data_IF_563922089830
#
_entry.id   IF_563922089830
#
_cell.length_a   1.000
_cell.length_b   1.000
_cell.length_c   1.000
_cell.angle_alpha   90.00
_cell.angle_beta   90.00
_cell.angle_gamma   90.00
#
_symmetry.space_group_name_H-M   'P 1'
#
loop_
_entity.id
_entity.type
_entity.pdbx_description
1 polymer ?
#
# COMPACT_ATOMS: atom_id res chain seq x y z
N UNK A 1 -5.63 41.07 -10.03
CA UNK A 1 -5.71 39.95 -10.25
C UNK A 1 -6.46 39.01 -9.48
N UNK A 2 -6.91 37.94 -10.38
CA UNK A 2 -8.04 36.63 -10.20
C UNK A 2 -7.11 36.29 -8.94
N UNK A 3 -7.84 35.95 -7.80
CA UNK A 3 -7.57 35.36 -6.14
C UNK A 3 -7.22 33.66 -6.83
N UNK A 4 -6.42 32.94 -6.28
CA UNK A 4 -5.91 31.81 -6.10
C UNK A 4 -6.58 31.07 -5.39
N UNK A 5 -7.18 29.70 -6.50
CA UNK A 5 -8.08 28.58 -6.47
C UNK A 5 -7.28 27.88 -4.75
N UNK A 6 -8.80 28.27 -3.68
CA UNK A 6 -7.73 27.45 -2.64
C UNK A 6 -9.09 26.20 -2.07
N UNK A 7 -8.22 24.98 -1.94
CA UNK A 7 -8.82 23.73 -2.09
C UNK A 7 -9.27 23.92 -0.10
N UNK A 8 -10.38 24.40 0.47
CA UNK A 8 -10.64 23.94 1.61
C UNK A 8 -10.22 23.05 2.61
N UNK A 9 -9.93 21.81 1.78
CA UNK A 9 -9.49 20.39 2.48
C UNK A 9 -8.15 19.68 1.83
N UNK A 10 -7.21 20.73 1.90
CA UNK A 10 -5.97 20.77 1.91
C UNK A 10 -5.19 20.36 2.49
N UNK A 11 -5.53 20.05 3.83
CA UNK A 11 -4.97 19.71 4.82
C UNK A 11 -5.19 18.15 5.12
N UNK A 12 -6.70 17.67 4.88
CA UNK A 12 -6.65 16.67 4.99
C UNK A 12 -6.32 15.62 3.63
N UNK A 13 -6.35 15.99 2.27
CA UNK A 13 -5.52 15.89 1.32
C UNK A 13 -4.47 15.34 1.62
N UNK A 14 -3.26 16.15 2.48
CA UNK A 14 -1.76 15.97 2.78
C UNK A 14 -1.51 14.80 4.25
N UNK A 15 -2.70 14.52 5.11
CA UNK A 15 -3.31 13.89 5.96
C UNK A 15 -3.12 12.54 5.13
N UNK A 16 -4.29 11.93 4.48
CA UNK A 16 -4.57 10.99 3.16
C UNK A 16 -3.29 10.80 2.40
N UNK A 17 -2.49 11.12 1.93
CA UNK A 17 -1.45 11.28 1.21
C UNK A 17 -0.26 10.14 2.35
N UNK A 18 -0.31 11.08 3.47
CA UNK A 18 0.75 10.46 4.47
C UNK A 18 0.66 8.92 5.24
N UNK A 19 -1.01 9.15 5.25
CA UNK A 19 -1.70 7.82 5.54
C UNK A 19 -1.36 6.60 4.58
N UNK A 20 -1.82 7.12 2.93
CA UNK A 20 -1.27 5.96 2.30
C UNK A 20 0.11 5.49 2.10
N UNK A 21 0.93 6.14 2.45
CA UNK A 21 2.34 6.23 2.29
C UNK A 21 2.68 5.27 3.78
N UNK A 22 2.24 5.46 4.77
CA UNK A 22 2.55 4.58 5.90
C UNK A 22 2.06 3.29 5.44
N UNK A 23 1.07 3.39 4.72
CA UNK A 23 0.32 1.87 4.68
C UNK A 23 0.84 1.14 3.29
N UNK A 24 1.90 1.49 3.04
CA UNK A 24 2.65 1.48 1.33
C UNK A 24 3.78 0.59 2.37
N UNK A 25 4.33 1.18 3.52
CA UNK A 25 5.39 1.14 3.56
C UNK A 25 5.47 -0.15 4.71
N UNK A 26 3.75 -0.39 5.34
CA UNK A 26 3.60 -1.40 6.27
C UNK A 26 3.44 -2.64 5.20
N UNK A 27 2.59 -2.46 4.29
CA UNK A 27 2.97 -3.27 3.35
C UNK A 27 4.40 -4.18 2.46
N UNK A 28 5.47 -3.22 2.29
CA UNK A 28 6.30 -3.25 2.03
C UNK A 28 6.99 -4.37 3.24
N UNK A 29 7.08 -3.98 4.22
CA UNK A 29 7.84 -4.79 5.21
C UNK A 29 6.75 -6.06 5.37
N UNK A 30 5.50 -6.00 5.53
CA UNK A 30 4.77 -7.44 5.23
C UNK A 30 4.79 -8.67 4.57
N UNK A 31 5.52 -7.72 3.33
CA UNK A 31 6.01 -8.66 1.97
C UNK A 31 7.18 -9.40 2.29
N UNK A 32 8.45 -8.37 3.04
CA UNK A 32 9.89 -8.40 3.04
C UNK A 32 9.70 -9.78 4.26
N UNK A 33 8.80 -9.67 5.54
CA UNK A 33 8.82 -10.80 6.32
C UNK A 33 8.14 -12.19 6.16
N UNK A 34 6.92 -12.04 5.69
CA UNK A 34 6.53 -13.25 4.73
C UNK A 34 7.39 -14.08 3.75
N UNK A 35 8.37 -13.38 3.00
CA UNK A 35 9.26 -13.89 2.21
C UNK A 35 10.63 -14.62 2.69
N UNK A 36 10.64 -13.39 3.70
CA UNK A 36 11.84 -14.27 4.80
C UNK A 36 11.59 -15.52 5.28
N UNK A 37 10.29 -15.76 5.97
CA UNK A 37 9.88 -16.88 6.69
C UNK A 37 9.42 -17.45 5.57
N UNK A 38 8.97 -17.16 4.38
CA UNK A 38 8.90 -18.60 3.53
C UNK A 38 10.48 -19.14 2.74
N UNK A 39 11.79 -18.41 3.30
CA UNK A 39 12.74 -18.90 2.73
C UNK A 39 13.33 -20.00 4.29
N UNK A 40 13.07 -19.46 4.89
CA UNK A 40 13.08 -20.23 6.53
C UNK A 40 12.33 -22.03 6.63
N UNK A 41 10.91 -21.68 5.79
CA UNK A 41 10.40 -22.80 5.82
C UNK A 41 10.82 -24.04 4.93
N UNK A 42 12.01 -23.44 3.68
CA UNK A 42 12.34 -23.55 3.12
C UNK A 42 13.41 -24.61 2.99
N UNK A 43 14.02 -23.74 4.03
CA UNK A 43 15.48 -24.36 4.38
C UNK A 43 15.26 -25.74 5.71
N UNK A 44 14.01 -25.66 6.47
CA UNK A 44 14.10 -26.82 7.16
C UNK A 44 13.05 -27.85 6.63
N UNK A 45 12.15 -27.91 5.55
CA UNK A 45 11.95 -28.49 4.35
C UNK A 45 13.31 -29.65 3.85
N UNK A 46 14.15 -28.45 3.48
CA UNK A 46 15.25 -29.07 3.19
C UNK A 46 16.23 -29.75 3.91
N UNK A 47 16.39 -29.68 5.59
CA UNK A 47 17.14 -30.08 6.18
C UNK A 47 16.23 -31.26 6.56
N UNK A 48 15.04 -31.80 6.76
CA UNK A 48 13.92 -32.97 6.77
C UNK A 48 14.25 -33.97 5.80
N UNK A 49 14.48 -33.24 4.60
CA UNK A 49 14.51 -34.05 3.11
C UNK A 49 16.19 -34.55 3.45
N UNK A 50 16.88 -34.02 3.59
CA UNK A 50 18.88 -34.99 3.97
C UNK A 50 18.51 -35.47 5.09
N UNK A 51 17.61 -35.08 6.42
CA UNK A 51 17.61 -36.04 7.64
C UNK A 51 17.30 -37.63 6.60
N UNK A 52 15.82 -37.51 6.21
CA UNK A 52 15.31 -38.79 5.42
C UNK A 52 16.53 -39.58 4.61
N UNK A 53 16.74 -38.60 3.87
CA UNK A 53 17.83 -39.44 2.94
C UNK A 53 19.13 -40.45 3.76
N UNK A 54 19.38 -39.53 4.53
CA UNK A 54 20.45 -40.17 5.16
C UNK A 54 20.30 -41.77 5.71
N UNK A 55 20.92 -42.82 5.24
CA UNK A 55 20.72 -44.38 5.34
C UNK A 55 21.59 -44.61 6.58
N UNK A 56 21.36 -45.25 7.49
CA UNK A 56 22.16 -45.39 8.45
C UNK A 56 22.48 -47.04 8.87
N UNK A 57 22.96 -47.49 8.03
CA UNK A 57 23.98 -49.19 7.88
C UNK A 57 24.68 -48.89 9.55
N UNK A 58 24.35 -49.67 10.22
CA UNK A 58 24.86 -49.84 11.92
C UNK A 58 24.94 -48.73 13.03
N UNK A 59 23.89 -48.68 12.71
CA UNK A 59 23.77 -47.30 14.45
C UNK A 59 23.56 -47.99 15.38
N UNK A 60 24.00 -47.50 16.55
CA UNK A 60 23.97 -47.35 18.02
C UNK A 60 22.54 -47.25 18.76
N UNK A 61 22.03 -47.97 19.32
CA UNK A 61 20.97 -47.81 20.29
C UNK A 61 20.92 -46.25 20.22
N UNK A 62 22.26 -45.22 20.69
CA UNK A 62 22.21 -44.00 21.32
C UNK A 62 21.54 -43.26 19.83
N UNK A 63 22.53 -43.79 18.80
CA UNK A 63 22.15 -42.77 17.57
C UNK A 63 20.91 -42.51 16.96
N UNK A 64 20.40 -43.99 17.02
CA UNK A 64 18.82 -43.95 17.09
C UNK A 64 18.08 -43.25 17.97
N UNK A 65 18.21 -43.04 19.46
CA UNK A 65 17.65 -42.21 19.82
C UNK A 65 17.92 -40.57 19.48
N UNK A 66 19.17 -40.32 19.42
CA UNK A 66 19.43 -39.08 19.14
C UNK A 66 19.03 -38.59 17.77
N UNK A 67 19.08 -39.33 16.21
CA UNK A 67 18.09 -39.28 15.27
C UNK A 67 16.78 -39.41 15.34
N UNK A 68 15.74 -39.73 16.24
CA UNK A 68 14.51 -39.82 16.55
C UNK A 68 13.82 -38.18 17.06
N UNK A 69 14.96 -38.14 18.26
CA UNK A 69 14.73 -36.62 18.67
C UNK A 69 15.27 -35.66 17.73
N UNK A 70 16.38 -35.36 17.06
CA UNK A 70 16.39 -34.79 16.20
C UNK A 70 15.28 -34.77 15.16
N UNK A 71 14.52 -35.36 14.31
CA UNK A 71 13.53 -35.91 13.46
C UNK A 71 11.93 -35.30 14.11
N UNK A 72 12.10 -35.24 15.72
CA UNK A 72 10.88 -34.83 16.57
C UNK A 72 11.10 -33.06 16.33
N UNK A 73 12.38 -32.68 16.73
CA UNK A 73 12.51 -31.35 16.62
C UNK A 73 12.24 -30.42 15.44
N UNK A 74 13.26 -30.68 14.34
CA UNK A 74 12.65 -31.00 13.07
C UNK A 74 11.00 -30.36 12.31
N UNK A 75 10.37 -31.52 13.03
CA UNK A 75 8.98 -31.24 12.91
C UNK A 75 8.30 -30.32 13.60
N UNK A 76 8.78 -30.62 14.85
CA UNK A 76 7.83 -28.94 15.55
C UNK A 76 8.48 -27.62 15.25
N UNK A 77 9.68 -27.67 14.61
CA UNK A 77 9.91 -26.74 14.00
C UNK A 77 9.62 -26.17 12.82
N UNK A 78 9.06 -27.15 11.70
CA UNK A 78 8.23 -27.13 10.47
C UNK A 78 6.82 -26.42 11.05
N UNK A 79 6.38 -27.11 12.12
CA UNK A 79 4.86 -26.92 12.07
C UNK A 79 4.75 -25.23 12.53
N UNK A 80 5.94 -25.30 13.59
CA UNK A 80 5.91 -23.73 14.07
C UNK A 80 6.00 -22.49 13.03
N UNK A 81 6.95 -22.85 12.00
CA UNK A 81 7.38 -22.19 10.74
C UNK A 81 5.81 -22.26 10.16
N UNK A 82 5.36 -22.85 9.71
CA UNK A 82 3.89 -23.05 8.51
C UNK A 82 3.31 -21.98 9.79
N UNK A 83 2.77 -22.37 10.96
CA UNK A 83 1.54 -21.55 11.77
C UNK A 83 2.50 -19.91 11.36
N UNK A 84 3.53 -19.64 11.85
CA UNK A 84 3.99 -18.23 11.54
C UNK A 84 3.60 -17.77 10.03
N UNK A 85 3.78 -18.27 9.22
CA UNK A 85 3.62 -18.17 7.67
C UNK A 85 2.90 -17.86 7.34
N UNK A 86 1.39 -18.67 8.17
CA UNK A 86 -0.04 -18.57 7.63
C UNK A 86 -0.31 -17.32 8.13
N UNK A 87 0.22 -16.92 9.44
CA UNK A 87 -0.07 -15.44 10.04
C UNK A 87 0.50 -14.29 9.44
N UNK A 88 1.82 -14.43 9.27
CA UNK A 88 2.35 -13.44 8.17
C UNK A 88 1.50 -13.18 6.66
N UNK A 89 1.11 -14.13 6.19
CA UNK A 89 0.06 -14.14 4.90
C UNK A 89 -1.27 -13.50 5.51
N UNK A 90 -2.22 -13.70 6.48
CA UNK A 90 -3.46 -13.15 6.85
C UNK A 90 -2.58 -11.36 7.43
N UNK A 91 -1.34 -11.65 7.50
CA UNK A 91 -1.43 -9.97 8.22
C UNK A 91 -1.12 -9.03 6.36
N UNK A 92 -0.33 -9.73 5.64
CA UNK A 92 0.03 -9.05 4.29
C UNK A 92 -1.39 -8.85 3.68
N UNK A 93 -2.12 -9.73 3.83
CA UNK A 93 -3.74 -9.55 3.04
C UNK A 93 -4.51 -8.50 4.20
N UNK A 94 -4.02 -8.11 5.40
CA UNK A 94 -4.68 -6.84 5.59
C UNK A 94 -4.06 -5.76 5.32
N UNK A 95 -2.64 -6.25 5.13
CA UNK A 95 -1.89 -4.58 4.71
C UNK A 95 -2.11 -4.31 3.02
N UNK A 96 -2.29 -5.23 2.26
CA UNK A 96 -2.97 -4.86 0.73
C UNK A 96 -4.00 -4.26 0.98
N UNK A 97 -5.48 -5.07 1.84
CA UNK A 97 -6.36 -4.58 1.68
C UNK A 97 -6.62 -3.03 2.40
N UNK A 98 -5.91 -2.99 3.34
CA UNK A 98 -5.29 -1.10 4.00
C UNK A 98 -4.91 -0.33 2.81
N UNK A 99 -3.83 -0.85 2.27
CA UNK A 99 -2.78 0.13 1.00
C UNK A 99 -3.82 0.49 0.31
N UNK A 100 -4.82 -0.21 -0.18
CA UNK A 100 -6.31 -0.11 -1.48
C UNK A 100 -6.99 0.82 -0.74
N UNK A 101 -7.33 0.37 0.33
CA UNK A 101 -8.37 1.96 0.71
C UNK A 101 -7.80 3.31 1.28
N UNK A 102 -6.67 3.22 1.55
CA UNK A 102 -6.21 4.58 2.11
C UNK A 102 -6.05 4.99 0.44
N UNK A 103 -5.36 4.60 -0.59
CA UNK A 103 -4.97 4.88 -2.01
C UNK A 103 -6.93 5.23 -2.84
N UNK A 104 -7.62 4.71 -2.53
CA UNK A 104 -8.72 4.84 -2.84
C UNK A 104 -9.19 6.37 -2.16
N UNK A 105 -9.30 6.23 -0.93
CA UNK A 105 -9.91 7.39 0.07
C UNK A 105 -8.90 8.64 -0.38
N UNK A 106 -7.61 8.53 -0.60
CA UNK A 106 -6.76 9.79 -1.56
C UNK A 106 -7.21 10.07 -2.70
N UNK A 107 -7.43 9.36 -3.74
CA UNK A 107 -7.62 9.24 -5.06
C UNK A 107 -9.53 10.03 -5.25
N UNK A 108 -9.77 9.98 -3.75
CA UNK A 108 -11.32 10.36 -4.34
C UNK A 108 -11.34 12.17 -3.99
N UNK A 109 -10.70 12.13 -2.90
CA UNK A 109 -10.27 13.89 -2.02
C UNK A 109 -9.35 14.45 -3.85
N UNK A 110 -8.57 13.79 -4.19
CA UNK A 110 -8.14 14.44 -5.51
C UNK A 110 -8.83 14.91 -6.39
N UNK A 111 -10.24 13.83 -6.26
CA UNK A 111 -11.12 14.16 -8.10
C UNK A 111 -11.86 15.23 -7.12
N UNK A 112 -12.14 15.22 -5.80
CA UNK A 112 -12.79 16.48 -5.70
C UNK A 112 -12.07 17.98 -5.60
N UNK A 113 -10.93 18.02 -5.17
CA UNK A 113 -10.05 19.41 -5.72
C UNK A 113 -9.77 19.70 -6.76
N UNK A 114 -10.22 18.52 -7.97
CA UNK A 114 -10.07 18.47 -9.32
C UNK A 114 -11.04 19.48 -9.77
N UNK A 115 -12.07 19.03 -9.24
CA UNK A 115 -13.75 19.19 -9.86
C UNK A 115 -13.70 20.50 -9.48
N UNK A 116 -13.52 20.95 -8.62
CA UNK A 116 -13.55 22.64 -7.46
C UNK A 116 -12.59 23.36 -8.06
N UNK A 117 -11.77 23.09 -8.67
CA UNK A 117 -10.83 24.01 -9.31
C UNK A 117 -11.27 24.17 -10.79
N UNK A 118 -11.32 23.04 -11.09
CA UNK A 118 -12.21 23.31 -12.95
C UNK A 118 -13.04 23.92 -12.66
N UNK A 119 -14.36 24.23 -11.43
CA UNK A 119 -15.79 24.95 -11.33
C UNK A 119 -15.50 26.33 -11.16
N UNK A 120 -14.03 26.39 -9.92
CA UNK A 120 -13.73 27.87 -10.08
C UNK A 120 -13.04 28.74 -11.29
N UNK A 121 -12.49 27.79 -12.02
CA UNK A 121 -11.87 28.65 -13.21
C UNK A 121 -12.79 28.99 -14.61
N UNK A 122 -14.12 28.04 -14.56
CA UNK A 122 -14.86 28.10 -15.32
C UNK A 122 -15.81 29.71 -15.05
N UNK A 123 -15.73 29.71 -13.36
CA UNK A 123 -16.63 30.78 -12.87
C UNK A 123 -16.03 32.17 -13.05
N UNK A 124 -14.09 31.68 -12.65
CA UNK A 124 -13.87 33.10 -13.20
C UNK A 124 -13.92 33.91 -14.56
N UNK A 125 -13.54 32.97 -15.34
CA UNK A 125 -13.41 32.84 -17.10
C UNK A 125 -14.66 33.43 -17.47
N UNK A 126 -16.04 33.02 -16.81
CA UNK A 126 -17.36 33.92 -17.58
C UNK A 126 -17.15 35.40 -16.63
N UNK A 127 -17.03 35.39 -15.48
CA UNK A 127 -17.19 36.88 -14.81
C UNK A 127 -15.77 37.36 -15.51
N UNK A 128 -14.74 37.76 -15.97
CA UNK A 128 -13.97 38.12 -17.00
C UNK A 128 -14.54 38.35 -17.71
N UNK A 129 -14.81 37.19 -18.73
CA UNK A 129 -15.86 37.73 -19.95
C UNK A 129 -16.91 38.80 -19.95
N UNK A 130 -18.21 38.54 -18.78
CA UNK A 130 -18.78 39.80 -18.45
C UNK A 130 -18.26 40.94 -18.29
N UNK A 131 -16.74 41.41 -17.47
CA UNK A 131 -16.12 42.26 -17.11
C UNK A 131 -15.70 43.29 -18.64
N UNK A 132 -15.42 42.57 -19.95
CA UNK A 132 -14.87 42.48 -20.55
C UNK A 132 -16.05 43.49 -21.66
N UNK A 133 -17.25 42.75 -21.82
CA UNK A 133 -18.12 43.01 -22.31
C UNK A 133 -18.98 44.00 -22.17
N UNK A 134 -19.22 44.57 -20.78
CA UNK A 134 -19.17 45.76 -20.21
C UNK A 134 -18.85 46.91 -20.63
N UNK A 135 -17.33 46.87 -19.93
CA UNK A 135 -16.48 47.55 -20.64
C UNK A 135 -15.97 47.94 -22.64
N UNK A 136 -16.45 47.00 -23.33
CA UNK A 136 -16.79 47.28 -24.56
C UNK A 136 -17.64 48.15 -24.64
N UNK A 137 -18.99 48.01 -24.10
CA UNK A 137 -20.43 48.78 -24.17
C UNK A 137 -20.26 49.54 -23.73
N UNK A 138 -19.51 49.99 -22.58
CA UNK A 138 -19.17 51.53 -22.03
C UNK A 138 -18.61 52.20 -23.24
N UNK A 139 -17.61 51.85 -23.58
CA UNK A 139 -16.34 52.51 -24.73
C UNK A 139 -17.16 52.65 -26.00
N UNK A 140 -18.19 52.49 -26.25
CA UNK A 140 -18.90 52.21 -27.19
C UNK A 140 -19.48 53.11 -27.43
N UNK A 141 -19.34 54.52 -27.75
CA UNK A 141 -20.31 55.58 -28.10
C UNK A 141 -20.33 55.54 -29.72
N UNK A 142 -21.28 55.12 -29.79
CA UNK A 142 -22.29 55.41 -31.16
C UNK A 142 -21.74 56.54 -32.00
N UNK A 143 -21.04 56.84 -33.22
CA UNK A 143 -21.17 58.16 -33.70
C UNK A 143 -21.69 58.68 -34.75
N UNK A 144 -22.95 60.07 -34.04
CA UNK A 144 -24.30 60.35 -34.45
C UNK A 144 -24.21 60.66 -35.68
N UNK A 145 -24.57 60.15 -36.43
CA UNK A 145 -24.88 60.58 -37.92
C UNK A 145 -25.81 61.98 -38.08
#
# INVERSE_FOLDING_TARGET
MPKPFVFKLEKVLEFREQAEEQARLALAEALRLHQEHKKKLWAIEEQIAAHRKKRYDNLSANDMWLWQQYDMALKEDLLSAQNRLKQLALNLQKCRAEAVKKSKDRKLLEKLKENQAKKYHEEESLKEQKEFDEMATIRFKPENF
#
